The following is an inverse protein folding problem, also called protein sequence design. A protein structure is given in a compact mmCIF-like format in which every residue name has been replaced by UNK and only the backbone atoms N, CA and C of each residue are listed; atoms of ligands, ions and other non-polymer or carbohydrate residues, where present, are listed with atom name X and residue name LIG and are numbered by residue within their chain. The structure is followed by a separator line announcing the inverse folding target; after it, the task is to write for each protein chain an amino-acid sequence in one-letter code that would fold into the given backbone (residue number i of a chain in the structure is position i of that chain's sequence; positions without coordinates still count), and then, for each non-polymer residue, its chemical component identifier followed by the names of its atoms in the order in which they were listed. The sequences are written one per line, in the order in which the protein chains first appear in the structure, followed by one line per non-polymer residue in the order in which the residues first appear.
data_IF_062605257178
#
_entry.id   IF_062605257178
#
_cell.length_a   1.000
_cell.length_b   1.000
_cell.length_c   1.000
_cell.angle_alpha   90.00
_cell.angle_beta   90.00
_cell.angle_gamma   90.00
#
_symmetry.space_group_name_H-M   'P 1'
#
loop_
_entity.id
_entity.type
_entity.pdbx_description
1 polymer ?
#
# COMPACT_ATOMS: atom_id res chain seq x y z
N UNK A 1 -20.49 -20.72 4.25
CA UNK A 1 -19.95 -19.89 5.62
C UNK A 1 -20.56 -20.13 6.87
N UNK A 2 -20.25 -20.35 7.68
CA UNK A 2 -20.70 -20.09 10.01
C UNK A 2 -21.02 -18.66 9.99
N UNK A 3 -21.65 -18.26 10.35
CA UNK A 3 -22.50 -16.68 11.12
C UNK A 3 -23.07 -17.26 12.02
N UNK A 4 -22.53 -16.20 12.86
CA UNK A 4 -22.63 -15.92 14.39
C UNK A 4 -23.28 -14.83 14.98
N UNK A 5 -24.70 -14.83 15.45
CA UNK A 5 -25.13 -13.13 16.08
C UNK A 5 -25.43 -12.76 17.72
N UNK A 6 -24.55 -12.06 17.62
CA UNK A 6 -24.11 -11.45 19.26
C UNK A 6 -25.44 -10.28 19.12
N UNK A 7 -26.09 -9.66 20.34
CA UNK A 7 -26.37 -8.31 20.65
C UNK A 7 -25.53 -7.89 21.51
N UNK A 8 -25.91 -6.22 21.19
CA UNK A 8 -25.22 -5.68 22.26
C UNK A 8 -25.13 -5.73 23.38
N UNK A 9 -24.44 -5.54 24.35
CA UNK A 9 -24.80 -5.36 25.84
C UNK A 9 -25.54 -4.06 25.93
N UNK A 10 -25.76 -3.59 25.58
CA UNK A 10 -26.89 -2.19 25.73
C UNK A 10 -28.08 -2.64 24.55
N UNK A 11 -28.02 -3.63 23.83
CA UNK A 11 -29.12 -4.34 22.88
C UNK A 11 -29.50 -3.36 21.64
N UNK A 12 -28.62 -2.46 21.40
CA UNK A 12 -28.66 -1.18 20.47
C UNK A 12 -28.26 -1.75 19.02
N UNK A 13 -27.36 -3.07 19.04
CA UNK A 13 -26.55 -2.99 18.11
C UNK A 13 -26.92 -4.48 17.86
N UNK A 14 -26.32 -4.96 16.71
CA UNK A 14 -26.35 -6.69 16.87
C UNK A 14 -25.17 -6.31 15.53
N UNK A 15 -24.36 -7.75 16.56
CA UNK A 15 -23.05 -8.01 15.62
C UNK A 15 -23.12 -9.28 14.83
N UNK A 16 -22.60 -9.53 14.02
CA UNK A 16 -22.74 -10.86 12.95
C UNK A 16 -21.06 -11.69 12.84
N UNK A 17 -20.65 -12.36 13.99
CA UNK A 17 -19.17 -12.76 13.37
C UNK A 17 -19.77 -13.34 12.61
N UNK A 18 -18.55 -13.66 11.27
CA UNK A 18 -18.47 -14.38 10.26
C UNK A 18 -16.93 -15.07 10.17
N UNK A 19 -17.41 -16.73 9.85
CA UNK A 19 -15.71 -17.52 10.10
C UNK A 19 -16.12 -18.55 8.60
N UNK A 20 -15.17 -18.90 8.26
CA UNK A 20 -15.61 -19.92 6.91
C UNK A 20 -14.35 -20.65 7.40
N UNK A 21 -14.84 -21.54 7.00
CA UNK A 21 -13.95 -23.21 7.31
C UNK A 21 -12.64 -23.24 6.40
N UNK A 22 -11.76 -23.81 7.07
CA UNK A 22 -10.53 -23.89 6.04
C UNK A 22 -10.53 -24.61 4.91
N UNK A 23 -11.37 -25.78 4.84
CA UNK A 23 -11.34 -26.37 3.20
C UNK A 23 -12.18 -25.42 2.21
N UNK A 24 -13.06 -24.37 2.83
CA UNK A 24 -13.62 -23.25 1.89
C UNK A 24 -13.16 -22.36 1.35
N UNK A 25 -11.58 -22.18 2.86
CA UNK A 25 -10.84 -20.70 1.92
C UNK A 25 -9.86 -21.07 1.25
N UNK A 26 -9.40 -22.77 0.92
CA UNK A 26 -8.58 -23.24 0.41
C UNK A 26 -9.23 -23.74 -1.40
N UNK A 27 -10.46 -24.17 -0.98
CA UNK A 27 -11.18 -24.09 -2.54
C UNK A 27 -11.24 -22.72 -3.20
N UNK A 28 -11.23 -21.85 -2.07
CA UNK A 28 -11.41 -19.97 -2.99
C UNK A 28 -10.29 -19.84 -3.28
N UNK A 29 -9.36 -20.08 -2.66
CA UNK A 29 -7.66 -20.08 -2.75
C UNK A 29 -7.51 -20.19 -4.15
N UNK A 30 -7.43 -21.51 -4.32
CA UNK A 30 -7.63 -22.26 -5.81
C UNK A 30 -8.54 -21.70 -7.32
N UNK A 31 -9.49 -21.31 -6.93
CA UNK A 31 -10.42 -20.61 -7.46
C UNK A 31 -9.60 -19.47 -8.34
N UNK A 32 -9.02 -18.48 -7.15
CA UNK A 32 -8.48 -17.11 -7.76
C UNK A 32 -6.84 -17.40 -8.17
N UNK A 33 -6.81 -18.36 -7.93
CA UNK A 33 -4.98 -18.92 -7.93
C UNK A 33 -4.31 -17.82 -7.34
N UNK A 34 -4.56 -18.20 -6.03
CA UNK A 34 -4.24 -17.25 -4.75
C UNK A 34 -2.24 -17.85 -4.61
N UNK A 35 -1.74 -17.13 -4.98
CA UNK A 35 0.01 -16.88 -4.54
C UNK A 35 0.33 -17.78 -3.41
N UNK A 36 0.94 -18.93 -3.07
CA UNK A 36 1.42 -18.81 -1.20
C UNK A 36 3.04 -18.98 -1.79
N UNK A 37 3.55 -18.95 -0.52
CA UNK A 37 5.14 -19.32 -0.65
C UNK A 37 5.50 -20.68 -0.24
N UNK A 38 6.54 -21.52 -1.29
CA UNK A 38 6.77 -22.51 -0.32
C UNK A 38 7.62 -22.58 0.78
N UNK A 39 7.80 -23.71 1.35
CA UNK A 39 8.85 -24.42 2.16
C UNK A 39 10.08 -24.74 1.53
N UNK A 40 11.18 -23.54 1.61
CA UNK A 40 12.26 -24.03 1.07
C UNK A 40 12.95 -24.99 1.26
N UNK A 41 13.24 -25.69 2.56
CA UNK A 41 13.90 -27.04 2.45
C UNK A 41 13.12 -28.50 1.82
N UNK A 42 11.69 -28.12 1.80
CA UNK A 42 10.93 -29.23 1.11
C UNK A 42 11.10 -29.25 0.08
N UNK A 43 11.12 -27.86 -0.42
CA UNK A 43 11.46 -27.87 -2.13
C UNK A 43 12.88 -28.25 -2.72
N UNK A 44 13.67 -27.91 -1.51
CA UNK A 44 15.22 -28.52 -1.74
C UNK A 44 15.55 -29.92 -1.69
N UNK A 45 14.60 -30.61 -0.87
CA UNK A 45 14.41 -31.88 -0.83
C UNK A 45 13.95 -32.92 -1.90
N UNK A 46 12.78 -32.31 -2.35
CA UNK A 46 12.07 -32.66 -3.90
C UNK A 46 12.83 -32.52 -5.04
N UNK A 47 13.65 -31.50 -5.16
CA UNK A 47 14.36 -31.16 -5.89
C UNK A 47 15.36 -32.07 -6.05
N UNK A 48 16.04 -32.43 -5.08
CA UNK A 48 17.07 -33.78 -4.90
C UNK A 48 16.46 -35.09 -5.31
N UNK A 49 15.20 -35.36 -5.10
CA UNK A 49 14.84 -37.07 -4.91
C UNK A 49 14.00 -36.80 -6.39
N UNK A 50 13.75 -36.09 -7.38
CA UNK A 50 13.21 -35.55 -8.51
C UNK A 50 12.07 -36.26 -8.53
N UNK A 51 11.23 -36.12 -9.49
CA UNK A 51 10.20 -36.98 -9.60
C UNK A 51 10.12 -38.06 -10.95
N UNK A 52 10.39 -39.35 -10.69
CA UNK A 52 10.89 -40.07 -11.96
C UNK A 52 9.63 -41.34 -12.23
N UNK A 53 8.78 -41.13 -11.17
CA UNK A 53 7.60 -42.36 -10.75
C UNK A 53 6.48 -41.68 -11.17
N UNK A 54 5.77 -42.02 -12.21
CA UNK A 54 4.25 -41.05 -13.03
C UNK A 54 4.25 -41.69 -14.35
N UNK A 55 2.89 -40.32 -14.92
CA UNK A 55 3.01 -39.82 -16.35
C UNK A 55 4.06 -39.20 -16.73
N UNK A 56 4.78 -39.77 -17.83
CA UNK A 56 6.17 -38.85 -18.58
C UNK A 56 6.02 -37.70 -18.23
N UNK A 57 5.02 -36.46 -18.54
CA UNK A 57 4.68 -35.04 -18.46
C UNK A 57 4.91 -35.01 -17.14
N UNK A 58 5.07 -35.65 -16.17
CA UNK A 58 4.65 -35.37 -14.36
C UNK A 58 6.83 -36.01 -14.18
N UNK A 59 7.12 -36.19 -14.92
CA UNK A 59 8.37 -36.82 -14.68
C UNK A 59 9.45 -35.79 -14.97
N UNK A 60 10.36 -35.27 -13.91
CA UNK A 60 11.64 -34.75 -14.07
C UNK A 60 12.82 -35.14 -13.31
N UNK A 61 13.75 -35.25 -13.23
CA UNK A 61 15.36 -35.41 -13.14
C UNK A 61 15.71 -34.85 -11.68
N UNK A 62 16.13 -35.13 -10.52
CA UNK A 62 16.93 -34.54 -9.90
C UNK A 62 17.77 -32.67 -9.87
N UNK A 63 17.19 -31.89 -9.60
CA UNK A 63 17.87 -30.79 -9.41
C UNK A 63 18.79 -30.16 -8.63
N UNK A 64 19.95 -29.98 -8.76
CA UNK A 64 20.46 -29.24 -7.52
C UNK A 64 21.41 -28.26 -8.31
N UNK A 65 20.25 -26.81 -7.86
CA UNK A 65 20.90 -25.63 -7.44
C UNK A 65 21.72 -25.12 -7.08
N UNK A 66 23.52 -24.94 -7.22
CA UNK A 66 24.08 -24.64 -6.24
C UNK A 66 24.22 -23.54 -5.65
N UNK A 67 24.04 -23.03 -4.31
CA UNK A 67 23.62 -22.10 -3.62
C UNK A 67 24.84 -21.11 -3.63
N UNK A 68 26.33 -20.90 -3.97
CA UNK A 68 26.86 -20.61 -4.52
C UNK A 68 26.80 -19.40 -5.07
N UNK A 69 25.81 -17.92 -5.09
CA UNK A 69 25.70 -17.01 -6.05
C UNK A 69 26.53 -15.83 -4.88
N UNK A 70 27.65 -15.83 -5.90
CA UNK A 70 28.84 -14.44 -5.52
C UNK A 70 27.72 -12.93 -5.35
N UNK A 71 26.48 -12.90 -6.35
CA UNK A 71 26.04 -12.07 -6.25
C UNK A 71 24.82 -11.38 -5.61
N UNK A 72 23.72 -12.46 -4.82
CA UNK A 72 23.16 -12.35 -3.96
C UNK A 72 23.07 -12.92 -2.56
N UNK A 73 22.88 -12.49 -0.88
CA UNK A 73 22.64 -13.44 -0.05
C UNK A 73 21.60 -14.21 0.04
N UNK A 74 20.47 -14.59 -1.00
CA UNK A 74 19.62 -15.05 -1.17
C UNK A 74 19.55 -16.31 -1.76
N UNK A 75 19.29 -17.23 -0.81
CA UNK A 75 18.93 -18.66 -1.44
C UNK A 75 18.48 -18.43 -2.35
N UNK A 76 18.70 -20.00 -3.50
CA UNK A 76 17.98 -20.17 -4.78
C UNK A 76 16.48 -20.62 -4.28
N UNK A 77 16.22 -21.35 -3.15
CA UNK A 77 15.09 -22.09 -2.76
C UNK A 77 14.04 -21.07 -2.13
N UNK A 78 14.55 -19.64 -1.87
CA UNK A 78 13.72 -18.46 -0.93
C UNK A 78 12.92 -17.99 -1.62
N UNK A 79 12.47 -17.73 -1.03
CA UNK A 79 10.97 -16.63 -1.68
C UNK A 79 10.13 -17.25 -3.61
N UNK A 80 10.32 -18.18 -3.08
CA UNK A 80 9.34 -18.96 -4.45
C UNK A 80 7.82 -18.86 -3.97
N UNK A 81 7.04 -18.57 -5.16
CA UNK A 81 5.84 -18.65 -4.51
C UNK A 81 5.00 -19.44 -5.93
N UNK A 82 4.09 -19.88 -5.63
CA UNK A 82 3.13 -21.00 -6.60
C UNK A 82 1.70 -20.43 -6.80
N UNK A 83 0.82 -21.13 -7.49
CA UNK A 83 -0.41 -20.87 -7.45
C UNK A 83 -0.40 -21.87 -6.47
N UNK A 84 -1.61 -21.59 -5.43
CA UNK A 84 -2.43 -22.85 -4.53
C UNK A 84 -3.41 -23.83 -5.78
N UNK A 85 -2.89 -25.00 -5.30
CA UNK A 85 -3.50 -25.75 -5.94
C UNK A 85 -4.48 -26.91 -5.45
N UNK A 86 -5.51 -27.47 -5.10
CA UNK A 86 -6.28 -28.47 -4.25
C UNK A 86 -5.90 -29.81 -4.60
N UNK A 87 -5.22 -30.74 -3.46
CA UNK A 87 -4.75 -32.19 -3.71
C UNK A 87 -3.37 -31.98 -4.42
N UNK A 88 -2.70 -31.22 -4.53
CA UNK A 88 -1.07 -31.16 -4.91
C UNK A 88 -0.46 -31.40 -3.48
N UNK A 89 0.83 -31.85 -4.09
CA UNK A 89 1.68 -32.13 -2.56
C UNK A 89 1.78 -30.85 -1.77
N UNK A 90 1.94 -30.74 0.11
CA UNK A 90 1.81 -29.86 0.63
C UNK A 90 2.93 -29.19 0.84
N UNK A 91 3.92 -28.38 -0.79
CA UNK A 91 4.94 -27.37 -0.11
C UNK A 91 4.94 -26.35 0.22
N UNK A 92 4.04 -26.08 0.84
CA UNK A 92 3.69 -24.72 1.22
C UNK A 92 4.03 -24.44 2.65
N UNK A 93 4.71 -23.21 2.44
CA UNK A 93 5.01 -22.48 4.11
C UNK A 93 3.71 -22.58 4.75
N UNK A 94 3.83 -22.82 6.14
CA UNK A 94 3.11 -23.22 7.38
C UNK A 94 3.32 -22.32 8.04
N UNK A 95 2.42 -21.59 8.62
CA UNK A 95 2.35 -20.17 9.80
C UNK A 95 1.56 -20.96 11.10
N UNK A 96 2.07 -20.09 12.11
CA UNK A 96 1.97 -20.20 13.55
C UNK A 96 1.90 -21.55 14.49
N UNK A 97 1.36 -21.90 15.60
CA UNK A 97 1.12 -22.59 16.35
C UNK A 97 0.30 -23.94 15.54
N UNK A 98 -1.03 -23.82 14.51
CA UNK A 98 -1.79 -24.23 13.94
C UNK A 98 -0.96 -25.20 12.90
N UNK A 99 -0.23 -24.61 12.78
CA UNK A 99 1.60 -25.06 11.11
C UNK A 99 0.17 -24.87 9.91
N UNK A 100 -0.75 -23.43 9.79
CA UNK A 100 -1.44 -23.65 9.01
C UNK A 100 -0.84 -22.58 7.59
N UNK A 101 -1.12 -23.47 6.48
CA UNK A 101 -1.15 -22.72 5.20
C UNK A 101 -1.19 -21.11 4.75
N UNK A 102 -2.04 -20.55 5.22
CA UNK A 102 -2.75 -19.10 5.72
C UNK A 102 -2.33 -18.50 6.48
N UNK A 103 -1.93 -17.32 6.84
CA UNK A 103 -1.79 -16.33 7.64
C UNK A 103 -2.99 -15.89 7.76
N UNK A 104 -3.46 -15.21 9.04
CA UNK A 104 -4.17 -14.44 9.79
C UNK A 104 -4.75 -13.82 8.96
N UNK A 105 -4.11 -12.51 7.93
CA UNK A 105 -4.69 -12.14 7.00
C UNK A 105 -4.79 -12.53 5.57
N UNK A 106 -4.52 -13.99 5.55
CA UNK A 106 -5.10 -14.02 4.00
C UNK A 106 -6.23 -14.55 4.33
N UNK A 107 -6.55 -15.40 5.32
CA UNK A 107 -8.16 -15.79 5.74
C UNK A 107 -8.96 -14.52 5.86
N UNK A 108 -8.67 -13.31 6.22
CA UNK A 108 -9.21 -12.41 6.37
C UNK A 108 -9.44 -11.65 4.84
N UNK A 109 -8.71 -11.48 3.97
CA UNK A 109 -8.91 -11.60 2.47
C UNK A 109 -10.06 -12.23 1.84
N UNK A 110 -9.69 -13.58 2.07
CA UNK A 110 -10.23 -14.45 1.13
C UNK A 110 -11.69 -14.42 1.50
N UNK A 111 -12.27 -14.29 2.97
CA UNK A 111 -13.14 -13.84 3.21
C UNK A 111 -13.88 -12.93 3.12
N UNK A 112 -13.17 -12.19 2.73
CA UNK A 112 -13.82 -10.19 1.90
C UNK A 112 -14.46 -10.94 0.72
N UNK A 113 -12.74 -11.37 -0.19
CA UNK A 113 -13.49 -11.90 -1.36
C UNK A 113 -14.53 -13.05 -1.78
N UNK A 114 -14.73 -14.00 -0.82
CA UNK A 114 -15.95 -14.44 -1.12
C UNK A 114 -17.30 -13.78 -0.98
N UNK A 115 -17.57 -12.60 0.16
CA UNK A 115 -18.51 -11.73 0.38
C UNK A 115 -18.70 -11.03 -0.77
N UNK A 116 -17.53 -10.75 -1.22
CA UNK A 116 -17.74 -10.01 -2.56
C UNK A 116 -18.43 -10.31 -3.95
N UNK A 117 -17.80 -11.64 -3.78
CA UNK A 117 -17.59 -12.68 -5.23
C UNK A 117 -19.05 -12.95 -5.69
N UNK A 118 -19.53 -13.27 -6.91
CA UNK A 118 -20.95 -13.94 -7.09
C UNK A 118 -21.65 -15.11 -7.11
N UNK A 119 -22.38 -14.69 -6.81
CA UNK A 119 -23.48 -16.16 -6.33
C UNK A 119 -22.81 -17.17 -7.31
N UNK A 120 -22.85 -17.03 -8.92
CA UNK A 120 -21.94 -18.00 -9.89
C UNK A 120 -20.81 -18.74 -9.55
N UNK A 121 -20.27 -18.08 -8.66
CA UNK A 121 -18.86 -18.90 -8.56
C UNK A 121 -18.84 -18.87 -7.05
N UNK A 122 -20.20 -19.23 -6.37
CA UNK A 122 -19.94 -19.42 -5.00
C UNK A 122 -19.68 -18.43 -3.86
N UNK A 123 -19.89 -17.13 -4.57
CA UNK A 123 -19.54 -15.97 -3.22
C UNK A 123 -21.23 -15.76 -2.42
N UNK A 124 -21.61 -14.40 -1.92
CA UNK A 124 -22.39 -14.42 -1.28
C UNK A 124 -23.34 -12.75 -2.27
N UNK A 125 -22.40 -12.73 -3.05
CA UNK A 125 -22.66 -11.46 -3.75
C UNK A 125 -23.32 -10.03 -3.12
N UNK A 126 -22.59 -9.70 -2.14
CA UNK A 126 -22.71 -8.90 -0.56
C UNK A 126 -21.98 -7.43 -1.42
N UNK A 127 -22.37 -6.38 -1.35
CA UNK A 127 -21.34 -5.47 -1.56
C UNK A 127 -21.81 -4.50 -0.02
N UNK A 128 -20.75 -4.49 0.64
CA UNK A 128 -21.04 -4.38 1.70
C UNK A 128 -20.65 -2.57 1.71
N UNK A 129 -20.30 -1.97 1.35
CA UNK A 129 -20.23 -0.78 0.84
C UNK A 129 -21.65 0.10 0.49
N UNK A 130 -22.36 -0.68 -0.68
CA UNK A 130 -23.82 -0.55 -0.45
C UNK A 130 -24.24 -0.44 0.03
N UNK A 131 -24.30 -1.55 1.40
CA UNK A 131 -25.10 -1.66 2.68
C UNK A 131 -24.95 -0.83 3.75
N UNK A 132 -23.41 -0.32 4.06
CA UNK A 132 -23.45 0.92 4.64
C UNK A 132 -24.02 2.18 4.51
N UNK A 133 -24.31 2.69 2.78
CA UNK A 133 -24.25 3.89 2.30
C UNK A 133 -26.12 3.21 2.41
N UNK A 134 -26.60 2.71 2.34
CA UNK A 134 -28.12 2.63 2.57
C UNK A 134 -28.62 1.95 4.03
N UNK A 135 -27.61 2.62 5.18
CA UNK A 135 -27.88 2.26 6.64
C UNK A 135 -28.60 1.12 7.11
N UNK A 136 -28.32 -0.06 5.93
CA UNK A 136 -28.68 -1.46 6.39
C UNK A 136 -27.30 -2.00 7.02
N UNK A 137 -26.31 -1.59 7.27
CA UNK A 137 -24.92 -1.83 7.89
C UNK A 137 -24.59 -0.64 8.57
N UNK A 138 -24.03 -0.76 10.06
CA UNK A 138 -23.14 0.14 10.54
C UNK A 138 -22.10 -0.07 9.78
N UNK A 139 -21.46 -0.71 10.52
CA UNK A 139 -19.67 -1.09 9.82
C UNK A 139 -19.54 -2.46 9.62
N UNK A 140 -18.07 -2.92 9.25
CA UNK A 140 -17.79 -4.03 8.70
C UNK A 140 -16.34 -3.84 8.92
N UNK A 141 -16.04 -4.87 10.35
CA UNK A 141 -14.50 -4.91 10.27
C UNK A 141 -13.82 -6.25 10.65
N UNK A 142 -12.41 -6.48 10.16
CA UNK A 142 -11.91 -7.34 10.99
C UNK A 142 -11.80 -7.63 11.95
N UNK A 143 -11.22 -8.86 12.57
CA UNK A 143 -11.47 -8.42 13.88
C UNK A 143 -9.56 -9.09 14.17
N UNK A 144 -8.65 -8.03 15.06
CA UNK A 144 -7.70 -8.19 15.90
C UNK A 144 -7.64 -9.45 16.49
N UNK A 145 -6.32 -10.12 16.46
CA UNK A 145 -5.28 -11.21 17.61
C UNK A 145 -5.13 -10.70 18.13
N UNK A 146 -5.52 -10.30 19.56
CA UNK A 146 -4.37 -9.58 20.55
C UNK A 146 -3.26 -9.92 21.19
N UNK A 147 -2.82 -11.22 20.83
CA UNK A 147 -1.90 -12.24 20.96
C UNK A 147 -0.90 -11.18 19.99
N UNK A 148 -0.81 -11.48 19.02
CA UNK A 148 0.17 -11.60 17.90
C UNK A 148 0.31 -10.05 18.13
N UNK A 149 -0.75 -8.77 18.05
CA UNK A 149 -0.73 -7.40 18.09
C UNK A 149 0.15 -6.88 19.19
N UNK A 150 -0.17 -7.18 20.27
CA UNK A 150 0.96 -7.07 21.74
C UNK A 150 2.55 -7.66 21.28
N UNK A 151 2.58 -8.70 20.22
CA UNK A 151 4.00 -9.29 20.01
C UNK A 151 4.86 -8.19 19.20
N UNK A 152 3.97 -7.89 18.07
CA UNK A 152 3.91 -6.72 17.25
C UNK A 152 4.59 -5.32 18.26
N UNK A 153 3.84 -4.88 18.59
CA UNK A 153 3.94 -3.79 19.53
C UNK A 153 5.20 -3.59 20.82
N UNK A 154 5.15 -4.59 20.83
CA UNK A 154 6.29 -4.56 22.01
C UNK A 154 7.92 -4.89 21.01
N UNK A 155 7.96 -5.38 19.99
CA UNK A 155 8.97 -5.61 18.92
C UNK A 155 8.94 -4.58 18.25
N UNK A 156 8.31 -3.63 17.58
CA UNK A 156 8.09 -2.84 16.73
C UNK A 156 8.29 -1.40 17.47
N UNK A 157 7.40 -1.51 18.39
CA UNK A 157 7.27 0.37 18.68
C UNK A 157 8.02 0.92 19.76
N UNK A 158 9.16 0.43 19.43
CA UNK A 158 10.45 0.86 20.91
C UNK A 158 11.17 1.89 20.62
N UNK A 159 10.73 2.60 21.39
CA UNK A 159 11.88 3.89 21.30
C UNK A 159 12.67 3.68 20.52
N UNK A 160 13.15 4.94 19.53
CA UNK A 160 14.85 4.84 19.31
C UNK A 160 15.44 3.69 18.09
N UNK A 161 14.47 2.89 17.55
CA UNK A 161 14.83 1.90 16.79
C UNK A 161 15.63 2.67 15.47
N UNK A 162 16.54 2.55 15.02
CA UNK A 162 17.28 2.94 13.57
C UNK A 162 15.99 3.02 12.89
N UNK A 163 16.06 3.71 11.75
CA UNK A 163 15.42 3.73 10.98
C UNK A 163 15.04 2.57 9.43
N UNK A 164 16.75 2.31 9.82
CA UNK A 164 17.53 1.43 8.46
C UNK A 164 16.77 -0.11 9.08
N UNK A 165 16.48 -0.48 10.38
CA UNK A 165 16.44 -1.64 11.05
C UNK A 165 14.55 -2.05 11.07
N UNK A 166 13.60 -1.89 10.42
CA UNK A 166 12.37 -1.95 10.54
C UNK A 166 11.84 -3.29 10.51
N UNK A 167 10.87 -3.80 11.35
CA UNK A 167 10.32 -5.10 11.44
C UNK A 167 9.40 -5.35 10.20
N UNK A 168 9.67 -5.23 9.34
CA UNK A 168 8.43 -5.20 7.87
C UNK A 168 8.07 -6.34 7.70
N UNK A 169 8.32 -7.65 7.98
CA UNK A 169 8.01 -8.95 7.63
C UNK A 169 6.98 -9.20 8.31
N UNK A 170 6.82 -8.94 9.69
CA UNK A 170 5.85 -9.19 10.94
C UNK A 170 4.59 -8.17 10.92
N UNK A 171 4.76 -6.81 10.33
CA UNK A 171 4.33 -5.74 10.12
C UNK A 171 3.59 -6.32 8.69
N UNK A 172 4.09 -7.00 7.53
CA UNK A 172 3.35 -7.55 6.28
C UNK A 172 2.22 -8.80 6.48
N UNK A 173 2.65 -9.76 7.26
CA UNK A 173 2.01 -10.83 7.93
C UNK A 173 0.74 -10.35 8.82
N UNK A 174 0.98 -9.69 9.62
CA UNK A 174 -0.19 -9.01 10.50
C UNK A 174 -1.11 -7.76 9.73
N UNK A 175 -0.64 -7.11 8.84
CA UNK A 175 -1.25 -6.15 8.04
C UNK A 175 -1.64 -6.20 6.87
N UNK A 176 -0.91 -6.90 6.18
CA UNK A 176 -0.99 -7.25 4.78
C UNK A 176 0.31 -6.25 4.39
N UNK A 177 0.39 -6.53 2.35
CA UNK A 177 1.22 -6.07 1.87
C UNK A 177 1.44 -4.55 1.62
N UNK A 178 -0.18 -4.13 1.35
CA UNK A 178 -0.12 -2.90 1.37
C UNK A 178 0.55 -1.81 2.62
N UNK A 179 -0.40 -2.12 3.48
CA UNK A 179 0.73 -1.74 4.75
C UNK A 179 1.95 -1.68 4.81
N UNK A 180 2.60 -3.00 4.97
CA UNK A 180 3.78 -3.42 4.86
C UNK A 180 5.12 -2.72 4.10
N UNK A 181 4.27 -2.81 2.56
CA UNK A 181 4.75 -1.62 1.58
C UNK A 181 4.68 0.10 1.54
N UNK A 182 4.09 0.48 2.48
CA UNK A 182 3.60 1.66 3.12
C UNK A 182 4.93 2.07 4.13
N UNK A 183 5.19 1.03 5.17
CA UNK A 183 6.21 1.18 6.23
C UNK A 183 7.41 1.03 5.96
N UNK A 184 7.83 -0.13 4.55
CA UNK A 184 8.94 -0.34 3.97
C UNK A 184 9.34 0.81 3.18
N UNK A 185 8.39 1.67 2.90
CA UNK A 185 8.98 3.29 1.56
C UNK A 185 9.02 4.48 3.23
N UNK A 186 8.33 4.01 3.94
CA UNK A 186 8.55 4.99 5.45
C UNK A 186 10.17 4.66 5.79
N UNK A 187 10.63 3.61 5.88
CA UNK A 187 11.57 3.25 6.14
C UNK A 187 13.07 4.09 5.35
N UNK A 188 12.71 3.63 3.99
CA UNK A 188 13.24 4.10 2.74
C UNK A 188 13.51 5.39 2.86
N UNK A 189 12.62 6.72 3.08
CA UNK A 189 12.03 7.62 2.91
C UNK A 189 12.81 8.46 4.10
N UNK A 190 13.23 7.84 5.43
CA UNK A 190 13.67 8.33 6.32
C UNK A 190 15.13 8.27 6.69
N UNK A 191 15.79 6.88 5.89
CA UNK A 191 16.92 6.61 5.72
C UNK A 191 17.93 7.37 5.00
N UNK A 192 16.90 7.68 3.63
CA UNK A 192 17.42 8.51 2.58
C UNK A 192 17.45 9.90 2.99
N UNK A 193 16.84 10.93 3.84
CA UNK A 193 16.51 12.13 4.51
C UNK A 193 17.71 12.27 5.23
N UNK A 194 18.36 11.31 5.94
CA UNK A 194 19.64 11.39 6.48
C UNK A 194 20.84 12.07 5.83
N UNK A 195 21.17 11.85 5.49
CA UNK A 195 22.32 12.19 4.37
C UNK A 195 21.95 13.68 3.86
N UNK A 196 21.02 13.61 2.98
CA UNK A 196 20.33 14.80 2.91
C UNK A 196 20.29 16.18 3.86
N UNK A 197 19.85 15.59 5.43
CA UNK A 197 19.44 16.50 5.98
C UNK A 197 21.10 17.46 6.83
N UNK A 198 22.02 16.16 6.86
CA UNK A 198 23.73 16.44 7.24
C UNK A 198 23.87 17.69 6.04
N UNK A 199 23.61 17.11 4.85
CA UNK A 199 24.48 18.40 3.98
C UNK A 199 23.72 19.41 3.98
N UNK A 200 22.59 19.27 4.48
CA UNK A 200 21.55 20.41 4.27
C UNK A 200 21.58 21.40 5.07
N UNK A 201 22.44 20.88 6.18
CA UNK A 201 22.54 21.16 7.88
C UNK A 201 24.21 22.15 7.70
N UNK A 202 24.89 21.26 7.34
CA UNK A 202 26.30 22.04 6.51
C UNK A 202 26.02 23.56 5.14
N UNK A 203 25.41 23.09 4.44
CA UNK A 203 25.03 24.13 3.91
C UNK A 203 24.48 25.34 4.17
N UNK A 204 23.13 25.29 5.59
CA UNK A 204 22.47 26.10 6.23
C UNK A 204 23.83 26.87 7.24
N UNK A 205 24.56 26.32 7.91
CA UNK A 205 25.89 26.75 8.37
C UNK A 205 26.63 27.30 7.80
N UNK A 206 26.47 27.45 6.32
CA UNK A 206 27.82 28.36 6.01
C UNK A 206 26.97 29.58 5.71
N UNK A 207 25.71 29.41 5.01
CA UNK A 207 24.75 30.62 4.78
C UNK A 207 24.72 31.63 6.13
N UNK A 208 24.92 30.98 7.22
CA UNK A 208 24.27 31.74 8.14
C UNK A 208 25.71 32.37 8.22
N UNK A 209 26.66 31.52 8.30
CA UNK A 209 27.94 32.30 8.75
C UNK A 209 28.67 33.55 7.83
N UNK A 210 27.50 33.59 6.63
CA UNK A 210 28.23 34.62 5.50
C UNK A 210 26.94 35.34 5.70
N UNK A 211 26.26 35.83 7.00
CA UNK A 211 25.45 36.52 7.41
C UNK A 211 23.94 36.73 6.27
N UNK A 212 23.52 35.75 5.60
CA UNK A 212 22.68 35.22 5.06
C UNK A 212 22.63 36.06 3.83
N UNK A 213 23.97 35.74 3.03
CA UNK A 213 23.87 36.40 2.06
C UNK A 213 23.58 35.38 0.78
N UNK A 214 22.44 35.82 0.03
CA UNK A 214 21.51 34.83 -0.63
C UNK A 214 22.48 34.16 -1.96
N UNK A 215 23.78 35.22 -2.64
CA UNK A 215 24.60 34.63 -3.07
C UNK A 215 26.33 33.64 -2.78
N UNK A 216 25.95 33.09 -1.82
CA UNK A 216 26.76 32.57 -1.06
C UNK A 216 27.20 31.04 -2.33
N UNK A 217 28.05 31.08 -2.41
CA UNK A 217 28.47 30.02 -2.94
C UNK A 217 28.75 28.55 -3.37
N UNK A 218 28.23 27.94 -1.76
CA UNK A 218 27.22 27.03 -1.70
C UNK A 218 25.99 26.45 -2.04
N UNK A 219 25.02 27.10 -2.53
CA UNK A 219 24.09 27.24 -2.55
C UNK A 219 23.65 26.41 -4.02
N UNK A 220 24.46 27.08 -5.35
CA UNK A 220 24.44 26.33 -6.77
C UNK A 220 24.89 24.69 -6.21
N UNK A 221 26.34 24.68 -5.67
CA UNK A 221 26.28 22.91 -5.02
C UNK A 221 25.14 22.09 -4.59
N UNK A 222 24.55 22.48 -3.72
CA UNK A 222 23.90 22.06 -2.96
C UNK A 222 22.20 21.85 -4.04
N UNK A 223 21.93 22.43 -4.85
CA UNK A 223 20.90 22.32 -5.82
C UNK A 223 21.99 20.92 -6.74
N UNK A 224 22.99 21.38 -7.45
CA UNK A 224 22.86 19.88 -7.75
C UNK A 224 23.04 18.64 -6.87
N UNK A 225 23.27 18.42 -5.99
CA UNK A 225 23.62 17.68 -4.57
C UNK A 225 22.34 17.25 -4.56
N UNK A 226 20.91 17.97 -4.53
CA UNK A 226 19.77 17.66 -4.06
C UNK A 226 19.03 17.17 -5.70
N UNK A 227 19.41 17.46 -6.90
CA UNK A 227 19.33 16.87 -8.14
C UNK A 227 19.71 15.34 -8.09
N UNK A 228 21.16 15.36 -8.01
CA UNK A 228 21.38 13.72 -8.08
C UNK A 228 21.06 13.14 -6.77
N UNK A 229 20.62 13.28 -5.43
CA UNK A 229 20.37 12.46 -4.46
C UNK A 229 18.81 12.55 -4.82
N UNK A 230 17.83 13.07 -5.25
CA UNK A 230 16.34 12.78 -5.67
C UNK A 230 16.36 11.55 -6.85
N UNK A 231 17.72 11.55 -7.74
CA UNK A 231 17.34 10.15 -8.67
C UNK A 231 17.86 9.32 -8.49
N UNK A 232 18.76 9.60 -7.50
CA UNK A 232 19.50 8.06 -7.03
C UNK A 232 18.27 7.52 -5.69
N UNK A 233 17.72 8.25 -5.14
CA UNK A 233 16.49 7.84 -4.47
C UNK A 233 15.56 7.56 -4.99
N UNK A 234 15.46 7.98 -5.94
CA UNK A 234 13.71 6.87 -6.43
C UNK A 234 14.67 5.62 -7.22
N UNK A 235 15.44 5.88 -7.68
CA UNK A 235 16.29 4.24 -8.61
C UNK A 235 16.50 3.02 -7.45
N UNK A 236 16.94 3.83 -6.54
CA UNK A 236 17.00 3.03 -5.19
C UNK A 236 15.80 1.99 -5.06
N UNK A 237 14.69 3.12 -4.57
CA UNK A 237 13.71 2.61 -4.40
C UNK A 237 13.00 1.85 -5.12
N UNK A 238 12.87 1.94 -6.21
CA UNK A 238 12.51 1.46 -7.53
C UNK A 238 13.32 0.05 -7.28
N UNK A 239 14.67 -0.11 -7.19
CA UNK A 239 14.90 -1.41 -6.85
C UNK A 239 14.71 -2.06 -5.64
N UNK A 240 14.50 -1.69 -4.72
CA UNK A 240 13.90 -1.93 -2.94
C UNK A 240 12.48 -2.37 -2.96
N UNK A 241 11.52 -2.28 -4.26
CA UNK A 241 10.36 -2.14 -4.12
C UNK A 241 10.49 -3.39 -5.25
N UNK A 242 11.32 -3.43 -6.45
CA UNK A 242 10.92 -4.72 -7.21
C UNK A 242 11.42 -6.02 -5.93
N UNK A 243 12.46 -5.69 -5.22
CA UNK A 243 13.07 -7.12 -4.59
C UNK A 243 11.75 -7.24 -3.44
N UNK A 244 11.08 -6.40 -2.78
CA UNK A 244 10.01 -6.46 -2.25
C UNK A 244 8.78 -7.27 -2.55
N UNK A 245 8.33 -7.22 -3.59
CA UNK A 245 7.65 -7.43 -4.86
C UNK A 245 7.68 -8.89 -5.02
N UNK A 246 9.24 -9.05 -5.02
CA UNK A 246 9.78 -10.72 -5.52
C UNK A 246 9.48 -11.35 -3.78
N UNK A 247 9.97 -11.01 -2.47
CA UNK A 247 9.78 -11.46 -1.51
C UNK A 247 8.56 -11.72 -1.06
N UNK A 248 7.66 -11.06 -1.83
CA UNK A 248 6.25 -10.85 -0.82
C UNK A 248 5.38 -11.63 -2.08
N UNK A 249 5.86 -12.37 -3.08
CA UNK A 249 4.85 -13.07 -4.32
C UNK A 249 4.27 -11.86 -4.95
N UNK A 250 4.19 -10.45 -4.89
CA UNK A 250 3.48 -9.60 -5.57
C UNK A 250 4.03 -9.06 -7.06
N UNK A 251 4.64 -10.05 -7.49
CA UNK A 251 5.48 -9.82 -8.97
C UNK A 251 4.11 -10.21 -10.34
N UNK A 252 3.44 -9.08 -10.73
CA UNK A 252 2.44 -8.94 -11.72
C UNK A 252 1.19 -8.98 -10.77
N UNK A 253 1.28 -8.20 -9.88
CA UNK A 253 -0.27 -8.35 -8.91
C UNK A 253 -1.10 -7.36 -10.22
N UNK A 254 -0.60 -6.34 -10.02
CA UNK A 254 -1.62 -5.18 -11.11
C UNK A 254 -2.38 -5.85 -12.48
N UNK A 255 -1.46 -6.75 -13.01
CA UNK A 255 -2.57 -7.26 -13.93
C UNK A 255 -3.43 -8.24 -13.68
N UNK A 256 -3.15 -8.56 -12.21
CA UNK A 256 -4.32 -9.83 -11.92
C UNK A 256 -6.01 -8.85 -10.61
N UNK A 257 -5.73 -7.50 -10.57
CA UNK A 257 -6.70 -6.93 -9.79
C UNK A 257 -8.08 -6.85 -10.54
N UNK A 258 -9.21 -7.60 -9.32
CA UNK A 258 -10.51 -8.00 -9.85
C UNK A 258 -10.97 -6.41 -9.68
N UNK A 259 -11.98 -6.60 -10.98
CA UNK A 259 -13.15 -5.02 -11.28
C UNK A 259 -13.43 -5.33 -9.34
N UNK A 260 -13.60 -4.18 -9.41
CA UNK A 260 -14.36 -3.34 -7.78
C UNK A 260 -15.68 -3.44 -8.14
N UNK A 261 -15.95 -3.96 -7.05
CA UNK A 261 -17.46 -4.26 -6.58
C UNK A 261 -18.79 -3.45 -6.92
N UNK A 262 -18.04 -2.34 -7.06
CA UNK A 262 -19.22 -0.64 -7.11
C UNK A 262 -18.89 -0.35 -8.57
N UNK A 263 -18.24 -0.72 -9.42
CA UNK A 263 -17.95 -1.30 -11.15
C UNK A 263 -19.13 -1.74 -11.88
N UNK A 264 -19.98 -1.09 -12.12
CA UNK A 264 -21.30 -1.25 -13.32
C UNK A 264 -20.85 -1.34 -14.69
N UNK A 265 -21.26 -2.18 -15.20
CA UNK A 265 -21.47 -2.06 -16.80
C UNK A 265 -22.08 -3.51 -17.51
N UNK A 266 -22.20 -3.48 -18.80
CA UNK A 266 -23.13 -4.47 -19.72
C UNK A 266 -22.34 -5.55 -19.30
N UNK A 267 -23.14 -6.57 -19.37
CA UNK A 267 -22.28 -7.87 -19.40
C UNK A 267 -21.85 -8.47 -20.83
N UNK A 268 -20.66 -8.47 -20.85
CA UNK A 268 -19.44 -8.59 -22.21
C UNK A 268 -19.02 -10.02 -21.82
N UNK A 269 -18.64 -10.37 -22.97
CA UNK A 269 -17.70 -12.04 -23.39
C UNK A 269 -16.20 -11.18 -23.78
N UNK A 270 -15.34 -11.47 -22.78
CA UNK A 270 -13.23 -11.07 -22.81
C UNK A 270 -13.12 -11.97 -24.84
N UNK A 271 -13.21 -11.00 -25.53
CA UNK A 271 -12.42 -11.51 -26.60
C UNK A 271 -11.05 -11.88 -26.47
N UNK A 272 -10.27 -12.16 -25.32
CA UNK A 272 -8.75 -12.77 -25.20
C UNK A 272 -9.03 -14.18 -24.62
N UNK A 273 -9.86 -14.46 -23.63
CA UNK A 273 -10.09 -15.95 -22.88
C UNK A 273 -11.34 -15.99 -22.74
N UNK A 274 -12.56 -15.41 -23.12
CA UNK A 274 -13.60 -16.05 -23.82
C UNK A 274 -14.80 -15.92 -22.11
N UNK A 275 -13.75 -15.44 -20.82
CA UNK A 275 -14.77 -15.14 -19.52
C UNK A 275 -15.92 -14.00 -19.63
N UNK A 276 -16.53 -14.34 -18.80
CA UNK A 276 -18.00 -13.04 -18.74
C UNK A 276 -17.34 -11.62 -17.65
N UNK A 277 -17.06 -10.88 -18.60
CA UNK A 277 -16.45 -9.83 -17.90
C UNK A 277 -17.40 -8.52 -17.92
N UNK A 278 -18.02 -7.60 -17.28
CA UNK A 278 -18.35 -6.39 -17.58
C UNK A 278 -17.35 -5.08 -18.91
N UNK A 279 -18.51 -4.69 -19.37
CA UNK A 279 -17.48 -3.99 -20.68
C UNK A 279 -18.63 -2.47 -20.08
N UNK A 280 -17.52 -1.19 -19.72
CA UNK A 280 -18.21 0.29 -19.84
C UNK A 280 -17.50 0.62 -21.25
N UNK A 281 -18.27 1.43 -21.92
CA UNK A 281 -18.41 2.07 -23.13
C UNK A 281 -17.26 2.74 -23.04
N UNK A 282 -15.30 2.84 -24.13
CA UNK A 282 -14.76 3.92 -23.76
C UNK A 282 -15.18 5.30 -24.21
N UNK A 283 -16.44 5.50 -25.39
CA UNK A 283 -16.70 6.75 -25.62
C UNK A 283 -17.30 7.87 -24.44
N UNK A 284 -17.78 7.02 -23.60
CA UNK A 284 -18.51 7.71 -22.13
C UNK A 284 -17.18 7.41 -20.84
N UNK A 285 -16.49 6.55 -20.87
CA UNK A 285 -15.32 7.21 -20.07
C UNK A 285 -14.68 8.41 -20.32
N UNK A 286 -14.07 8.02 -21.66
CA UNK A 286 -13.56 9.62 -21.90
C UNK A 286 -14.52 10.41 -21.88
N UNK A 287 -15.42 10.91 -21.78
CA UNK A 287 -16.12 11.85 -21.61
C UNK A 287 -16.31 12.48 -19.94
N UNK A 288 -16.52 11.57 -19.36
CA UNK A 288 -16.79 11.52 -17.75
C UNK A 288 -14.81 11.76 -17.69
N UNK A 289 -14.21 11.17 -18.11
CA UNK A 289 -12.82 11.88 -17.60
C UNK A 289 -12.13 13.09 -17.63
N UNK A 290 -12.78 13.84 -19.06
CA UNK A 290 -12.91 15.00 -19.52
C UNK A 290 -13.68 15.87 -18.33
N UNK A 291 -14.58 15.41 -18.16
CA UNK A 291 -15.32 16.66 -17.10
C UNK A 291 -14.96 16.42 -16.01
N UNK A 292 -14.10 15.51 -15.74
CA UNK A 292 -13.25 15.89 -13.98
C UNK A 292 -11.88 16.18 -14.33
N UNK A 293 -11.00 15.97 -15.34
CA UNK A 293 -10.24 16.77 -15.58
C UNK A 293 -9.88 18.46 -15.70
N UNK A 294 -11.48 18.25 -16.13
CA UNK A 294 -11.83 20.41 -16.40
C UNK A 294 -12.11 20.36 -15.29
N UNK A 295 -12.66 19.52 -13.89
CA UNK A 295 -12.92 20.19 -12.57
C UNK A 295 -12.50 20.35 -12.37
N UNK A 296 -11.11 19.39 -11.55
CA UNK A 296 -9.82 19.35 -11.38
C UNK A 296 -9.00 20.67 -11.89
N UNK A 297 -9.02 21.08 -12.94
CA UNK A 297 -8.32 21.98 -14.14
C UNK A 297 -8.77 23.29 -13.62
N UNK A 298 -10.36 23.77 -13.15
CA UNK A 298 -10.62 24.48 -12.67
C UNK A 298 -10.40 24.88 -11.12
N UNK A 299 -10.32 24.10 -10.23
CA UNK A 299 -10.33 24.05 -8.68
C UNK A 299 -8.79 24.76 -8.80
N UNK A 300 -8.38 23.85 -9.57
CA UNK A 300 -6.39 24.33 -9.67
C UNK A 300 -6.27 25.66 -9.96
N UNK A 301 -6.74 26.46 -10.82
CA UNK A 301 -6.93 27.90 -11.54
C UNK A 301 -7.77 28.54 -10.14
N UNK A 302 -8.61 28.11 -8.94
CA UNK A 302 -8.94 28.73 -8.45
C UNK A 302 -8.11 28.54 -7.20
N UNK A 303 -7.34 27.64 -6.75
CA UNK A 303 -6.14 27.97 -5.90
C UNK A 303 -5.14 29.07 -6.18
N UNK A 304 -4.72 28.74 -7.76
CA UNK A 304 -3.87 29.94 -7.90
C UNK A 304 -4.03 31.11 -7.69
N UNK A 305 -5.08 31.70 -8.12
CA UNK A 305 -5.95 32.86 -7.90
C UNK A 305 -6.31 33.25 -6.44
N UNK A 306 -6.14 32.39 -5.47
CA UNK A 306 -6.22 32.54 -4.47
C UNK A 306 -4.91 33.14 -3.62
N UNK A 307 -3.75 32.08 -4.03
CA UNK A 307 -2.78 32.30 -3.67
C UNK A 307 -2.21 33.42 -4.64
N UNK A 308 -2.39 33.93 -5.42
CA UNK A 308 -1.77 35.49 -6.20
C UNK A 308 -2.09 36.38 -4.93
N UNK A 309 -3.86 36.54 -4.67
CA UNK A 309 -4.22 37.39 -4.22
C UNK A 309 -4.06 37.51 -2.76
N UNK A 310 -3.03 36.28 -1.54
CA UNK A 310 -3.19 36.64 -0.48
C UNK A 310 -1.71 36.73 -1.13
N UNK A 311 -0.58 37.01 -1.89
CA UNK A 311 0.56 36.98 -2.49
C UNK A 311 0.51 38.98 -2.57
N UNK A 312 -0.47 39.53 -3.03
CA UNK A 312 -0.79 40.70 -3.59
C UNK A 312 -1.06 41.67 -2.01
N UNK A 313 -1.97 40.85 -1.22
CA UNK A 313 -2.15 41.16 0.29
C UNK A 313 -1.09 41.37 1.09
N UNK A 314 0.14 40.04 1.27
CA UNK A 314 1.07 40.40 1.90
C UNK A 314 1.75 41.58 1.64
N UNK A 315 2.02 42.24 0.14
CA UNK A 315 2.84 43.05 -0.31
C UNK A 315 2.55 44.31 0.27
N UNK A 316 1.04 44.71 -0.32
CA UNK A 316 0.09 45.76 0.87
C UNK A 316 0.51 45.88 2.15
N UNK A 317 0.67 45.04 2.87
CA UNK A 317 0.21 44.83 4.44
C UNK A 317 1.63 45.07 5.34
N UNK A 318 2.69 44.67 4.21
CA UNK A 318 4.41 45.13 4.55
C UNK A 318 4.85 46.33 3.74
N UNK A 319 4.24 46.85 3.44
CA UNK A 319 4.11 48.26 2.76
C UNK A 319 3.57 49.16 3.72
N UNK A 320 2.50 48.68 4.27
CA UNK A 320 1.78 49.59 4.93
C UNK A 320 2.46 49.66 6.69
N UNK A 321 2.98 50.98 7.51
CA UNK A 321 3.28 51.20 8.43
C UNK A 321 2.28 51.02 9.27
N UNK A 322 0.77 50.56 9.23
CA UNK A 322 -0.37 50.60 10.19
C UNK A 322 0.06 48.92 11.19
N UNK A 323 0.80 47.97 10.28
CA UNK A 323 0.84 46.80 10.75
C UNK A 323 2.37 46.56 11.60
N UNK A 324 3.05 47.33 11.72
CA UNK A 324 4.13 47.45 12.38
C UNK A 324 4.00 47.71 13.90
N UNK A 325 3.83 47.05 14.28
CA UNK A 325 3.38 46.64 16.26
C UNK A 325 5.06 46.41 16.90
N UNK A 326 5.23 47.47 17.78
CA UNK A 326 6.79 47.35 18.26
C UNK A 326 7.63 46.76 17.65
N UNK A 327 7.94 47.74 16.71
CA UNK A 327 9.18 47.31 15.62
C UNK A 327 9.28 46.33 15.15
N UNK A 328 7.83 45.15 15.09
CA UNK A 328 8.07 43.84 13.96
C UNK A 328 6.85 43.72 13.14
N UNK A 329 7.36 43.68 11.82
CA UNK A 329 6.35 43.68 10.71
C UNK A 329 5.73 42.72 10.61
N UNK A 330 4.19 42.62 11.38
CA UNK A 330 3.97 41.91 11.68
C UNK A 330 2.41 41.33 10.28
N UNK A 331 2.52 42.05 9.34
CA UNK A 331 1.98 41.73 8.48
C UNK A 331 2.59 40.58 7.71
N UNK A 332 3.71 39.56 8.24
CA UNK A 332 3.96 39.19 7.21
C UNK A 332 3.54 37.84 7.53
N UNK A 333 3.76 37.63 8.95
CA UNK A 333 2.78 36.48 9.88
C UNK A 333 1.88 36.11 9.68
N UNK A 334 0.85 37.77 9.57
CA UNK A 334 -0.08 37.41 9.50
C UNK A 334 -0.98 36.93 8.26
N UNK A 335 -0.07 37.02 6.92
CA UNK A 335 -0.67 37.27 5.26
C UNK A 335 -0.15 35.25 5.49
N UNK A 336 0.92 34.55 6.22
CA UNK A 336 1.43 33.29 6.92
C UNK A 336 0.26 32.05 7.22
N UNK A 337 -0.41 33.41 8.57
CA UNK A 337 -1.22 32.11 8.93
C UNK A 337 -2.75 32.38 8.08
N UNK A 338 -3.07 33.77 7.59
CA UNK A 338 -3.89 33.13 6.08
C UNK A 338 -3.80 32.10 5.40
N UNK A 339 -2.54 32.03 4.48
CA UNK A 339 -2.67 31.30 3.74
C UNK A 339 -2.54 29.85 4.38
N UNK A 340 -2.06 29.49 5.30
CA UNK A 340 -2.27 28.28 6.40
C UNK A 340 -3.61 27.65 6.56
N UNK A 341 -4.26 28.56 7.31
CA UNK A 341 -5.92 28.70 7.34
C UNK A 341 -6.49 28.01 5.66
N UNK A 342 -6.69 28.77 4.95
CA UNK A 342 -6.89 29.21 3.16
C UNK A 342 -6.43 27.84 2.95
N UNK A 343 -5.44 26.87 2.97
CA UNK A 343 -4.83 25.78 2.58
C UNK A 343 -5.61 24.13 3.36
N UNK A 344 -5.85 24.50 4.98
CA UNK A 344 -6.79 24.13 5.62
C UNK A 344 -7.96 23.57 5.24
N UNK A 345 -8.93 24.45 4.70
CA UNK A 345 -10.10 24.88 4.15
C UNK A 345 -10.03 24.45 2.79
N UNK A 346 -9.46 25.01 2.24
CA UNK A 346 -9.28 24.02 0.71
C UNK A 346 -8.87 22.54 0.70
N UNK A 347 -8.06 22.08 1.54
CA UNK A 347 -8.16 20.67 1.65
C UNK A 347 -9.46 20.14 2.06
N UNK A 348 -10.12 20.61 3.09
CA UNK A 348 -11.32 20.29 3.31
C UNK A 348 -12.47 20.02 2.15
N UNK A 349 -12.43 21.02 1.61
CA UNK A 349 -13.48 21.36 0.33
C UNK A 349 -13.01 20.11 -0.84
N UNK A 350 -11.81 20.10 -0.95
CA UNK A 350 -11.50 19.38 -2.12
C UNK A 350 -11.59 18.06 -1.45
N UNK A 351 -11.34 17.35 -0.58
CA UNK A 351 -11.90 16.29 -0.13
C UNK A 351 -13.15 15.79 0.67
N UNK A 352 -13.66 16.44 0.25
CA UNK A 352 -15.71 16.41 -0.01
C UNK A 352 -15.97 16.22 -1.01
N UNK A 353 -14.82 17.04 -2.43
CA UNK A 353 -15.61 17.08 -3.88
C UNK A 353 -14.92 15.85 -4.58
N UNK A 354 -13.63 15.19 -4.13
CA UNK A 354 -13.06 14.42 -4.59
C UNK A 354 -13.67 13.35 -4.18
#
# INVERSE_FOLDING_TARGET
MQNRLFYSVQRDEVYCKIRCPMPRLLREADRINYRLRLEPAGLANKLREGHLKGPIEKQWKSVEVPSTSIETDIDPYEYIHCDYRQGEDPMYQKYGVSESVLRGVDRLKLIANIIAARLSDGGAFLDVHRLIKSKCMITFFPLHDAVELRDLEEKWLRMCQPPWKQYIQPVRDYFGEKIGLFFLFLGHYTTWLLPASIVGFFAWTNVASEANDPDAIIIPYFAVFVGVWSTLFLEYWKRKEKLAAMKWGMVGFEDTQLDRPQFEGEPSTSPVDGRKMLYFPKAILVFRETISVAVVGVLILIVLCIIASIFVMRIYMTQSSAFVVGGVATGSIIAGIVNAVQIQVLNAIYGSVA
#
